data_IF_291158369658
#
_entry.id   IF_291158369658
#
_cell.length_a   1.000
_cell.length_b   1.000
_cell.length_c   1.000
_cell.angle_alpha   90.00
_cell.angle_beta   90.00
_cell.angle_gamma   90.00
#
_symmetry.space_group_name_H-M   'P 1'
#
loop_
_entity.id
_entity.type
_entity.pdbx_description
1 polymer ?
#
# COMPACT_ATOMS: atom_id res chain seq x y z
N UNK A 1 11.60 13.84 21.43
CA UNK A 1 11.66 12.31 21.21
C UNK A 1 12.69 11.66 21.91
N UNK A 2 12.31 10.72 22.45
CA UNK A 2 13.78 9.99 23.23
C UNK A 2 14.09 8.92 22.58
N UNK A 3 14.40 9.22 21.03
CA UNK A 3 15.08 8.00 20.23
C UNK A 3 14.64 6.77 19.85
N UNK A 4 13.32 6.66 20.18
CA UNK A 4 12.32 5.28 20.07
C UNK A 4 12.73 4.25 20.88
N UNK A 5 13.43 5.17 22.64
CA UNK A 5 13.19 4.43 23.80
C UNK A 5 12.01 4.09 24.48
N UNK A 6 10.79 4.56 23.99
CA UNK A 6 9.66 4.98 25.19
C UNK A 6 8.52 4.69 24.09
N UNK A 7 7.78 3.50 23.89
CA UNK A 7 6.38 3.01 22.59
C UNK A 7 4.85 2.59 23.61
N UNK A 8 4.30 3.68 23.20
CA UNK A 8 2.78 3.51 23.27
C UNK A 8 2.31 2.21 22.58
N UNK A 9 1.64 2.02 23.00
CA UNK A 9 0.87 0.44 22.28
C UNK A 9 -0.75 1.46 21.88
N UNK A 10 -1.03 1.24 20.41
CA UNK A 10 -2.13 1.91 20.20
C UNK A 10 -3.56 0.63 20.45
N UNK A 11 -4.85 0.73 19.85
CA UNK A 11 -5.36 -0.01 19.52
C UNK A 11 -6.02 -0.19 18.32
N UNK A 12 -5.16 -0.66 17.47
CA UNK A 12 -5.62 -0.88 16.01
C UNK A 12 -6.44 -1.70 16.04
N UNK A 13 -7.34 -1.66 14.02
CA UNK A 13 -8.40 -2.60 13.84
C UNK A 13 -7.66 -3.47 13.83
N UNK A 14 -8.85 -5.49 13.83
CA UNK A 14 -8.48 -6.03 13.65
C UNK A 14 -7.35 -6.43 12.42
N UNK A 15 -6.90 -7.77 12.35
CA UNK A 15 -6.00 -8.44 11.74
C UNK A 15 -5.11 -7.41 10.93
N UNK A 16 -4.32 -6.91 11.34
CA UNK A 16 -3.39 -5.47 10.75
C UNK A 16 -2.14 -6.24 10.54
N UNK A 17 -1.95 -5.82 8.76
CA UNK A 17 -0.74 -6.34 8.46
C UNK A 17 0.20 -5.36 7.96
N UNK A 18 -0.03 -4.44 7.47
CA UNK A 18 1.06 -3.05 6.81
C UNK A 18 0.89 -1.75 7.91
N UNK A 19 1.63 -1.32 8.06
CA UNK A 19 1.44 0.27 8.31
C UNK A 19 2.65 0.97 7.64
N UNK A 20 1.79 2.42 7.14
CA UNK A 20 2.90 3.60 6.21
C UNK A 20 2.56 4.47 6.97
N UNK A 21 3.37 5.53 6.64
CA UNK A 21 2.95 6.86 7.63
C UNK A 21 3.41 7.60 6.27
N UNK A 22 2.36 8.82 5.83
CA UNK A 22 2.11 10.05 4.99
C UNK A 22 3.27 10.82 5.42
N UNK A 23 3.00 12.30 4.50
CA UNK A 23 4.22 13.24 4.61
C UNK A 23 3.17 13.85 5.63
N UNK A 24 2.24 13.92 6.12
CA UNK A 24 1.12 14.87 7.01
C UNK A 24 1.23 14.07 8.65
N UNK A 25 2.17 12.94 8.52
CA UNK A 25 2.06 11.80 9.84
C UNK A 25 0.71 11.31 9.86
N UNK A 26 -0.15 11.40 8.75
CA UNK A 26 -1.11 10.46 8.88
C UNK A 26 -0.71 8.81 8.69
N UNK A 27 -1.43 7.81 9.75
CA UNK A 27 -0.98 6.26 9.79
C UNK A 27 -1.91 5.88 8.62
N UNK A 28 -1.49 4.87 7.76
CA UNK A 28 -2.36 4.37 6.96
C UNK A 28 -1.78 2.74 7.20
N UNK A 29 -3.01 1.77 7.69
CA UNK A 29 -3.35 0.67 7.61
C UNK A 29 -3.57 -0.75 7.05
N UNK A 30 -3.09 -1.70 6.54
CA UNK A 30 -3.46 -2.46 5.32
C UNK A 30 -3.79 -3.88 6.62
N UNK A 31 -5.29 -4.34 6.39
CA UNK A 31 -5.81 -5.10 7.24
C UNK A 31 -6.36 -6.39 6.12
N UNK A 32 -6.42 -7.62 6.97
CA UNK A 32 -6.99 -8.20 5.90
C UNK A 32 -8.83 -8.80 6.90
N UNK A 33 -9.23 -7.94 6.30
CA UNK A 33 -10.61 -7.85 6.48
C UNK A 33 -11.92 -7.46 5.59
N UNK A 34 -12.63 -8.29 5.08
CA UNK A 34 -13.08 -8.61 3.85
C UNK A 34 -12.67 -8.50 2.88
N UNK A 35 -11.18 -9.29 2.83
CA UNK A 35 -10.09 -9.11 1.67
C UNK A 35 -8.82 -8.16 2.40
N UNK A 36 -8.33 -7.27 1.78
CA UNK A 36 -7.65 -6.17 1.59
C UNK A 36 -8.52 -4.91 2.27
N UNK A 37 -8.60 -3.95 3.24
CA UNK A 37 -9.03 -3.17 3.60
C UNK A 37 -8.05 -2.19 4.32
N UNK A 38 -8.10 -0.95 4.36
CA UNK A 38 -7.46 0.51 3.94
C UNK A 38 -7.81 1.32 5.22
N UNK A 39 -7.10 1.70 6.03
CA UNK A 39 -7.57 2.18 7.58
C UNK A 39 -6.67 3.42 7.22
N UNK A 40 -7.29 4.26 7.57
CA UNK A 40 -6.45 5.92 7.86
C UNK A 40 -6.90 6.55 9.20
N UNK A 41 -5.36 7.35 10.24
CA UNK A 41 -5.60 7.62 10.72
C UNK A 41 -5.12 9.06 10.69
N UNK A 42 -5.86 10.32 11.23
CA UNK A 42 -5.09 11.97 10.86
C UNK A 42 -5.03 11.68 13.00
N UNK A 43 -4.91 11.32 13.44
CA UNK A 43 -4.77 11.74 15.03
C UNK A 43 -3.89 11.09 15.62
N UNK A 44 -2.81 10.58 14.90
CA UNK A 44 -1.74 9.81 15.99
C UNK A 44 -2.32 8.15 16.17
N UNK A 45 -3.35 7.59 15.53
CA UNK A 45 -3.57 6.44 15.54
C UNK A 45 -4.76 6.53 16.81
N UNK A 46 -5.35 7.42 17.63
CA UNK A 46 -6.33 7.24 18.44
C UNK A 46 -7.48 6.80 17.70
N UNK A 47 -7.92 7.09 16.35
CA UNK A 47 -9.05 6.55 15.30
C UNK A 47 -8.76 6.22 13.96
N UNK A 48 -9.18 5.05 13.67
CA UNK A 48 -8.82 4.29 12.55
C UNK A 48 -10.15 4.39 11.57
N UNK A 49 -10.49 5.13 10.29
CA UNK A 49 -11.43 5.53 9.23
C UNK A 49 -11.53 4.27 8.34
N UNK A 50 -11.94 3.27 8.05
CA UNK A 50 -11.79 2.86 6.70
C UNK A 50 -12.14 3.51 5.66
N UNK A 51 -11.36 3.67 4.62
CA UNK A 51 -11.14 4.29 3.32
C UNK A 51 -11.84 3.62 1.95
N UNK A 52 -10.97 2.07 2.65
CA UNK A 52 -11.56 1.37 1.13
C UNK A 52 -11.35 -0.18 1.64
N UNK A 53 -12.14 -0.53 0.38
CA UNK A 53 -12.19 -2.60 0.51
C UNK A 53 -12.07 -2.70 -0.39
N UNK A 54 -11.18 -4.00 -0.75
CA UNK A 54 -11.00 -4.50 -2.10
C UNK A 54 -10.61 -6.43 -2.08
N UNK A 55 -11.53 -6.80 -2.45
CA UNK A 55 -11.26 -8.31 -3.25
C UNK A 55 -9.82 -9.05 -3.41
N UNK A 56 -9.69 -9.85 -2.49
CA UNK A 56 -8.40 -10.36 -2.87
C UNK A 56 -8.67 -11.84 -3.02
N UNK A 57 -7.62 -12.03 -3.79
CA UNK A 57 -7.61 -13.95 -4.21
C UNK A 57 -7.35 -15.08 -3.07
N UNK A 58 -7.88 -15.95 -2.90
CA UNK A 58 -7.60 -17.11 -1.90
C UNK A 58 -5.90 -17.07 -1.77
N UNK A 59 -5.40 -17.38 -0.90
CA UNK A 59 -4.41 -17.38 0.04
C UNK A 59 -3.00 -16.42 -0.80
N UNK A 60 -3.25 -15.39 -1.34
CA UNK A 60 -2.43 -14.12 -1.35
C UNK A 60 -2.09 -14.02 -0.20
N UNK A 61 -0.81 -13.40 -0.15
CA UNK A 61 0.12 -12.96 0.98
C UNK A 61 0.61 -11.60 0.37
N UNK A 62 1.19 -10.73 1.51
CA UNK A 62 1.42 -9.11 0.93
C UNK A 62 2.65 -9.06 1.80
N UNK A 63 3.67 -8.49 1.37
CA UNK A 63 4.83 -8.39 1.22
C UNK A 63 4.53 -6.39 1.25
N UNK A 64 5.80 -5.53 0.60
CA UNK A 64 6.27 -4.07 0.41
C UNK A 64 5.15 -3.67 -0.51
N UNK A 65 3.82 -3.09 0.02
CA UNK A 65 2.82 -2.69 -0.81
C UNK A 65 2.59 -1.33 -1.45
N UNK A 66 3.22 -0.34 -0.29
CA UNK A 66 3.30 1.38 -0.45
C UNK A 66 4.41 2.02 -0.87
N UNK A 67 4.29 2.68 -2.45
CA UNK A 67 5.49 3.34 -2.80
C UNK A 67 4.80 4.57 -2.61
N UNK A 68 5.44 6.00 -2.54
CA UNK A 68 5.04 7.18 -3.03
C UNK A 68 6.11 7.81 -4.36
N UNK A 69 6.00 8.47 -5.56
CA UNK A 69 6.39 9.09 -6.28
C UNK A 69 5.75 10.19 -7.14
N UNK A 70 6.49 11.32 -6.65
CA UNK A 70 5.55 12.24 -7.29
C UNK A 70 4.04 12.90 -6.85
N UNK A 71 4.06 13.17 -5.90
CA UNK A 71 3.11 13.02 -5.25
C UNK A 71 1.66 11.81 -5.01
N UNK A 72 1.83 11.07 -6.07
CA UNK A 72 1.08 9.30 -5.80
C UNK A 72 1.95 8.71 -5.16
N UNK A 73 0.78 7.97 -4.28
CA UNK A 73 0.71 6.71 -3.77
C UNK A 73 0.36 5.59 -4.49
N UNK A 74 1.25 4.83 -4.61
CA UNK A 74 0.55 3.53 -5.59
C UNK A 74 0.57 2.88 -4.17
N UNK A 75 -0.60 1.92 -4.28
CA UNK A 75 -0.64 0.57 -3.79
C UNK A 75 -0.71 -0.68 -3.90
N UNK A 76 -0.09 -2.00 -3.88
CA UNK A 76 -0.06 -3.13 -4.16
C UNK A 76 -0.74 -3.76 -3.40
N UNK A 77 -2.25 -4.33 -4.09
CA UNK A 77 -3.33 -4.82 -3.10
C UNK A 77 -3.20 -6.35 -3.79
N UNK A 78 -2.61 -7.62 -3.10
CA UNK A 78 -2.35 -8.65 -3.08
C UNK A 78 -3.99 -9.16 -3.50
N UNK A 79 -4.22 -9.97 -5.21
CA UNK A 79 -4.79 -10.88 -5.63
C UNK A 79 -5.89 -9.67 -6.96
N UNK A 80 -5.72 -7.81 -6.08
CA UNK A 80 -6.19 -7.10 -6.87
C UNK A 80 -5.35 -6.32 -8.05
N UNK A 81 -4.06 -6.40 -7.62
CA UNK A 81 -3.33 -5.43 -8.36
C UNK A 81 -2.69 -3.93 -7.77
N UNK A 82 -2.53 -3.20 -8.66
CA UNK A 82 -1.90 -1.27 -8.01
C UNK A 82 -2.81 -0.48 -8.45
N UNK A 83 -3.15 -0.31 -6.89
CA UNK A 83 -3.91 0.91 -7.23
C UNK A 83 -3.32 2.51 -6.63
N UNK A 84 -3.73 3.24 -6.98
CA UNK A 84 -3.15 4.78 -7.27
C UNK A 84 -4.23 6.11 -6.28
N UNK A 85 -3.60 6.46 -5.64
CA UNK A 85 -4.35 7.66 -4.68
C UNK A 85 -3.60 8.78 -4.70
N UNK A 86 -3.88 9.96 -3.96
CA UNK A 86 -3.21 11.21 -3.75
C UNK A 86 -3.48 11.42 -2.02
N UNK A 87 -4.38 11.15 -1.70
CA UNK A 87 -4.57 11.46 -0.29
C UNK A 87 -5.20 10.52 0.50
N UNK A 88 -5.46 9.10 -0.20
CA UNK A 88 -6.07 7.33 0.77
C UNK A 88 -7.73 8.07 0.89
N UNK A 89 -8.57 8.67 0.05
CA UNK A 89 -9.62 9.21 0.29
C UNK A 89 -9.95 8.54 -0.73
N UNK A 90 -9.79 8.59 -1.98
CA UNK A 90 -9.94 7.68 -3.40
C UNK A 90 -8.94 7.16 -4.04
N UNK A 91 -9.33 6.22 -4.77
CA UNK A 91 -8.36 5.28 -5.55
C UNK A 91 -8.88 5.34 -7.07
N UNK A 92 -8.11 5.24 -7.55
CA UNK A 92 -7.97 4.95 -9.13
C UNK A 92 -7.25 3.66 -9.38
N UNK A 93 -7.47 2.59 -10.21
CA UNK A 93 -6.48 1.37 -10.40
C UNK A 93 -6.09 1.78 -11.65
N UNK A 94 -4.42 1.45 -10.82
CA UNK A 94 -3.42 1.78 -12.32
C UNK A 94 -3.10 0.60 -12.90
N UNK A 95 -3.09 -0.49 -12.01
CA UNK A 95 -2.93 -2.01 -13.14
C UNK A 95 -3.31 -3.01 -12.32
N UNK A 96 -4.49 -3.83 -13.32
CA UNK A 96 -5.21 -4.69 -12.91
C UNK A 96 -4.06 -6.08 -12.93
N UNK A 97 -3.58 -6.59 -11.88
CA UNK A 97 -2.81 -7.87 -11.91
C UNK A 97 -3.12 -9.05 -10.57
N UNK A 98 -3.93 -10.14 -10.43
CA UNK A 98 -4.11 -10.91 -9.32
C UNK A 98 -3.14 -11.37 -8.66
N UNK A 99 -1.68 -11.74 -9.78
CA UNK A 99 -0.47 -12.07 -9.29
C UNK A 99 -0.05 -11.56 -8.73
N UNK A 100 0.01 -10.32 -8.63
CA UNK A 100 0.98 -9.16 -8.17
C UNK A 100 1.09 -10.00 -6.75
N UNK A 101 2.50 -9.42 -6.12
CA UNK A 101 3.33 -9.85 -5.05
C UNK A 101 3.96 -8.92 -4.33
N UNK A 102 4.47 -8.20 -4.63
CA UNK A 102 5.67 -7.43 -4.43
C UNK A 102 5.96 -6.43 -5.46
N UNK A 103 6.03 -4.76 -4.96
CA UNK A 103 6.37 -3.75 -5.73
C UNK A 103 7.47 -2.85 -5.08
N UNK A 104 8.17 -2.30 -6.38
CA UNK A 104 9.39 -1.79 -5.88
C UNK A 104 8.91 -0.29 -6.82
N UNK A 105 9.09 0.78 -6.62
CA UNK A 105 9.39 2.79 -7.64
C UNK A 105 10.96 2.75 -7.43
N UNK A 106 10.84 2.91 -8.58
CA UNK A 106 12.78 3.61 -8.74
C UNK A 106 12.38 5.53 -8.53
N UNK A 107 13.79 5.48 -8.43
CA UNK A 107 14.13 7.53 -8.19
C UNK A 107 13.08 7.89 -9.47
N UNK A 108 12.95 7.39 -10.94
CA UNK A 108 12.58 8.02 -12.57
C UNK A 108 10.83 7.22 -12.39
N UNK A 109 10.35 6.93 -10.79
CA UNK A 109 8.64 6.28 -11.73
C UNK A 109 8.87 4.77 -12.34
N UNK A 110 9.86 3.97 -12.48
CA UNK A 110 9.56 2.71 -13.17
C UNK A 110 9.28 2.21 -11.88
N UNK A 111 8.58 1.21 -12.54
CA UNK A 111 7.78 0.27 -11.55
C UNK A 111 7.93 -1.28 -11.61
N UNK A 112 8.66 -2.16 -10.80
CA UNK A 112 8.44 -3.64 -10.76
C UNK A 112 8.11 -4.38 -9.58
N UNK A 113 7.57 -5.16 -10.67
CA UNK A 113 6.26 -6.30 -10.13
C UNK A 113 6.89 -7.70 -9.89
N UNK A 114 6.96 -8.24 -8.52
CA UNK A 114 7.31 -9.23 -8.28
C UNK A 114 5.84 -10.18 -8.63
N UNK A 115 5.71 -11.74 -9.08
CA UNK A 115 4.38 -12.25 -9.13
C UNK A 115 4.65 -13.44 -8.05
N UNK A 116 3.39 -13.84 -7.67
CA UNK A 116 2.85 -14.25 -6.33
C UNK A 116 3.48 -16.18 -6.86
N UNK A 117 3.59 -16.40 -7.86
CA UNK A 117 4.18 -17.81 -8.51
C UNK A 117 5.41 -17.92 -8.11
N UNK A 118 6.53 -16.72 -7.97
CA UNK A 118 8.02 -16.69 -7.69
C UNK A 118 8.23 -16.86 -9.44
N UNK A 119 7.65 -16.76 -10.67
CA UNK A 119 7.85 -17.33 -11.74
C UNK A 119 8.10 -16.09 -12.97
N UNK A 120 8.51 -14.71 -12.25
CA UNK A 120 8.52 -13.34 -13.45
C UNK A 120 8.58 -12.65 -12.56
N UNK A 121 8.39 -11.27 -13.13
CA UNK A 121 8.36 -9.98 -12.62
C UNK A 121 7.69 -9.24 -13.57
N UNK A 122 6.99 -8.10 -13.37
CA UNK A 122 6.73 -7.23 -14.57
C UNK A 122 7.77 -5.99 -14.80
N UNK A 123 7.77 -5.09 -15.56
CA UNK A 123 8.36 -4.28 -15.37
C UNK A 123 7.83 -3.01 -16.24
N UNK A 124 7.20 -1.90 -15.57
CA UNK A 124 6.81 -1.00 -16.16
C UNK A 124 7.73 0.61 -16.34
N UNK A 125 8.17 0.83 -17.85
CA UNK A 125 8.73 1.93 -17.89
C UNK A 125 7.86 3.26 -18.20
N UNK A 126 8.44 4.32 -17.04
CA UNK A 126 7.63 5.60 -16.72
C UNK A 126 7.40 5.80 -18.54
N UNK A 127 6.38 6.57 -19.20
CA UNK A 127 6.86 7.15 -20.49
C UNK A 127 7.09 8.68 -20.02
N UNK A 128 7.25 9.26 -18.74
CA UNK A 128 7.49 10.73 -18.71
C UNK A 128 9.11 11.10 -18.68
N UNK A 129 9.79 9.40 -18.49
CA UNK A 129 11.41 9.20 -18.60
C UNK A 129 12.15 9.73 -20.06
N UNK A 130 10.84 9.31 -21.28
CA UNK A 130 10.86 9.81 -22.73
C UNK A 130 11.09 10.80 -23.25
N UNK A 131 11.15 12.13 -22.09
CA UNK A 131 10.70 13.50 -22.52
C UNK A 131 11.87 14.30 -22.08
#
# INVERSE_FOLDING_TARGET
MDDGHTWTKLDAPQFSLKLYVTDDDDLIMINQDHGYSLYKSTDKGAHFELKASFHAAFGASMFHTVHKWRGWYYILIPGHGIQKTTDFEKFTTFWRNENALDMFIDANGNIVVLLYNFNGIYYYDNPENQE
#
